data_IF_496957310389
#
_entry.id   IF_496957310389
#
_cell.length_a   1.000
_cell.length_b   1.000
_cell.length_c   1.000
_cell.angle_alpha   90.00
_cell.angle_beta   90.00
_cell.angle_gamma   90.00
#
_symmetry.space_group_name_H-M   'P 1'
#
loop_
_entity.id
_entity.type
_entity.pdbx_description
1 polymer ?
#
# COMPACT_ATOMS: atom_id res chain seq x y z
N UNK A 1 -5.69 3.30 14.12
CA UNK A 1 -5.03 3.60 14.74
C UNK A 1 -3.66 2.80 15.22
N UNK A 2 -3.94 1.07 14.85
CA UNK A 2 -2.92 0.17 14.77
C UNK A 2 -1.57 1.09 13.87
N UNK A 3 -1.91 0.54 12.91
CA UNK A 3 -0.86 1.27 11.87
C UNK A 3 -0.25 2.28 11.82
N UNK A 4 -1.12 3.71 11.84
CA UNK A 4 -0.57 5.01 12.40
C UNK A 4 0.18 4.89 13.56
N UNK A 5 0.21 4.47 14.63
CA UNK A 5 0.71 4.49 15.86
C UNK A 5 1.86 3.86 16.04
N UNK A 6 2.11 2.21 14.87
CA UNK A 6 3.08 1.75 14.58
C UNK A 6 4.37 2.33 13.75
N UNK A 7 3.70 2.76 12.85
CA UNK A 7 4.56 3.37 11.70
C UNK A 7 5.59 4.73 12.36
N UNK A 8 4.76 5.50 13.11
CA UNK A 8 5.44 6.63 14.02
C UNK A 8 6.48 6.01 14.93
N UNK A 9 6.18 4.98 15.49
CA UNK A 9 6.73 4.79 16.81
C UNK A 9 8.32 3.86 16.02
N UNK A 10 8.17 3.08 15.07
CA UNK A 10 9.12 2.45 14.16
C UNK A 10 9.50 3.44 13.10
N UNK A 11 9.42 4.76 13.30
CA UNK A 11 10.17 5.80 12.26
C UNK A 11 9.96 5.72 10.77
N UNK A 12 9.70 4.79 10.04
CA UNK A 12 9.37 4.25 9.01
C UNK A 12 9.43 4.99 7.78
N UNK A 13 9.53 5.05 6.56
CA UNK A 13 9.62 6.03 5.40
C UNK A 13 9.75 5.21 4.06
N UNK A 14 8.91 6.11 3.23
CA UNK A 14 8.45 5.46 1.88
C UNK A 14 7.22 4.45 2.42
N UNK A 15 7.54 3.11 1.39
CA UNK A 15 6.20 2.48 1.03
C UNK A 15 6.70 0.91 2.07
N UNK A 16 5.56 0.78 3.17
CA UNK A 16 5.27 0.08 4.06
C UNK A 16 4.07 -1.36 3.70
N UNK A 17 4.65 -2.87 3.29
CA UNK A 17 3.33 -3.12 3.55
C UNK A 17 3.06 -4.38 4.49
N UNK A 18 2.60 -4.41 5.18
CA UNK A 18 1.69 -5.61 6.47
C UNK A 18 0.72 -5.78 6.17
N UNK A 19 0.91 -7.38 6.75
CA UNK A 19 0.08 -8.38 6.65
C UNK A 19 -0.58 -8.36 8.27
N UNK A 20 -1.69 -8.22 8.31
CA UNK A 20 -2.84 -8.42 9.82
C UNK A 20 -3.88 -8.90 9.95
N UNK A 21 -3.91 -10.20 10.89
CA UNK A 21 -4.88 -10.94 10.87
C UNK A 21 -5.80 -10.24 12.05
N UNK A 22 -7.13 -10.32 11.63
CA UNK A 22 -7.98 -10.49 12.87
C UNK A 22 -8.64 -11.64 13.56
N UNK A 23 -8.55 -11.51 14.64
CA UNK A 23 -8.70 -13.05 15.59
C UNK A 23 -9.98 -12.35 17.04
N UNK A 24 -10.49 -13.02 16.66
CA UNK A 24 -11.28 -12.89 18.12
C UNK A 24 -11.75 -11.42 18.66
N UNK A 25 -11.99 -10.44 17.27
CA UNK A 25 -11.73 -8.88 17.32
C UNK A 25 -10.83 -7.86 18.03
N UNK A 26 -9.70 -8.76 17.79
CA UNK A 26 -8.38 -7.81 17.76
C UNK A 26 -7.50 -8.20 16.45
N UNK A 27 -6.30 -7.38 16.49
CA UNK A 27 -5.98 -6.96 15.04
C UNK A 27 -4.38 -7.61 15.30
N UNK A 28 -3.87 -8.40 14.54
CA UNK A 28 -2.34 -8.83 14.60
C UNK A 28 -1.77 -8.20 13.64
N UNK A 29 -0.16 -7.82 13.93
CA UNK A 29 0.77 -7.58 12.65
C UNK A 29 1.78 -8.90 13.26
N UNK A 30 1.18 -9.89 11.45
CA UNK A 30 2.19 -10.95 11.68
C UNK A 30 3.34 -10.36 10.51
N UNK A 31 3.44 -9.68 9.75
CA UNK A 31 5.16 -9.85 9.37
C UNK A 31 4.72 -7.96 8.67
N UNK A 32 5.78 -7.79 8.57
CA UNK A 32 6.01 -6.03 8.54
C UNK A 32 7.81 -6.01 7.02
N UNK A 33 6.93 -5.31 5.74
CA UNK A 33 7.86 -5.36 4.66
C UNK A 33 8.31 -4.14 4.43
N UNK A 34 9.49 -3.70 4.53
CA UNK A 34 9.22 -2.19 4.11
C UNK A 34 9.38 -2.04 2.80
N UNK A 35 8.80 -2.40 1.48
CA UNK A 35 8.74 -2.46 0.42
C UNK A 35 7.37 -2.38 -0.32
N UNK A 36 7.01 -2.57 -1.65
CA UNK A 36 5.73 -2.70 -2.36
C UNK A 36 4.78 -4.04 -1.97
N UNK A 37 3.96 -4.21 -1.59
CA UNK A 37 3.08 -5.09 -1.60
C UNK A 37 2.78 -5.95 -2.71
N UNK A 38 2.56 -7.21 -2.84
CA UNK A 38 2.19 -8.03 -4.15
C UNK A 38 0.46 -7.23 -4.48
N UNK A 39 0.21 -6.80 -3.30
CA UNK A 39 -1.86 -6.45 -3.81
C UNK A 39 -1.67 -4.91 -4.05
N UNK A 40 0.09 -4.45 -4.10
CA UNK A 40 -0.26 -2.84 -4.56
C UNK A 40 -1.13 -2.77 -5.78
N UNK A 41 -0.79 -3.15 -6.41
CA UNK A 41 -2.06 -2.72 -7.53
C UNK A 41 -3.36 -2.35 -7.46
N UNK A 42 -3.79 -3.76 -6.70
CA UNK A 42 -5.20 -2.70 -6.21
C UNK A 42 -5.78 -1.65 -5.44
N UNK A 43 -4.43 -1.17 -4.87
CA UNK A 43 -5.07 0.41 -3.89
C UNK A 43 -4.61 1.55 -5.32
N UNK A 44 -3.52 1.15 -6.24
CA UNK A 44 -3.42 1.97 -7.17
C UNK A 44 -4.82 2.18 -8.67
N UNK A 45 -5.11 1.14 -8.66
CA UNK A 45 -6.32 1.01 -9.16
C UNK A 45 -7.68 1.44 -8.16
N UNK A 46 -8.48 1.33 -7.23
CA UNK A 46 -8.80 2.37 -6.12
C UNK A 46 -8.15 3.73 -6.04
N UNK A 47 -7.33 4.42 -6.71
CA UNK A 47 -7.21 6.07 -7.04
C UNK A 47 -6.23 6.10 -6.07
N UNK A 48 -5.52 5.24 -5.38
CA UNK A 48 -4.14 5.36 -4.24
C UNK A 48 -3.22 5.27 -4.71
N UNK A 49 -2.78 6.55 -5.37
CA UNK A 49 -1.67 7.09 -6.56
C UNK A 49 -0.49 7.03 -5.86
N UNK A 50 0.14 5.81 -5.26
CA UNK A 50 1.65 5.63 -4.48
C UNK A 50 2.90 6.42 -5.30
N UNK A 51 3.33 5.69 -6.62
CA UNK A 51 3.90 6.45 -7.44
C UNK A 51 4.07 7.54 -7.71
N UNK A 52 3.07 8.54 -7.67
CA UNK A 52 2.74 10.19 -7.64
C UNK A 52 3.43 10.57 -6.52
N UNK A 53 2.52 9.92 -5.54
CA UNK A 53 3.20 10.74 -3.93
C UNK A 53 4.45 10.67 -4.26
N UNK A 54 5.60 9.51 -4.51
CA UNK A 54 7.13 9.01 -4.41
C UNK A 54 7.56 9.92 -5.31
N UNK A 55 7.19 10.79 -6.54
CA UNK A 55 7.15 11.47 -7.16
C UNK A 55 7.37 13.05 -6.64
N UNK A 56 6.32 12.87 -6.09
CA UNK A 56 6.11 14.68 -5.06
C UNK A 56 7.15 14.65 -3.94
N UNK A 57 7.52 13.38 -3.04
CA UNK A 57 8.76 13.46 -2.09
C UNK A 57 9.83 13.72 -3.09
N UNK A 58 10.08 13.03 -3.70
CA UNK A 58 11.50 13.58 -4.68
C UNK A 58 11.98 14.94 -4.86
N UNK A 59 10.71 15.47 -5.55
CA UNK A 59 10.53 16.75 -5.53
C UNK A 59 10.43 18.00 -4.28
N UNK A 60 10.65 16.73 -2.84
CA UNK A 60 10.46 17.90 -1.92
C UNK A 60 8.86 18.31 -1.66
N UNK A 61 8.11 17.89 -2.10
CA UNK A 61 6.52 18.26 -1.75
C UNK A 61 6.08 17.00 -0.93
N UNK A 62 5.24 17.72 0.14
CA UNK A 62 4.38 17.13 1.02
C UNK A 62 3.47 16.57 0.81
N UNK A 63 3.25 15.28 0.78
CA UNK A 63 1.45 14.74 0.14
C UNK A 63 0.63 14.92 0.90
N UNK A 64 -0.42 15.08 0.60
CA UNK A 64 -1.65 15.64 1.36
C UNK A 64 -1.91 14.46 2.27
N UNK A 65 -2.84 13.89 3.26
CA UNK A 65 -2.93 12.63 3.74
C UNK A 65 -4.53 12.57 3.37
N UNK A 66 -4.33 11.11 2.53
CA UNK A 66 -5.71 10.75 1.72
C UNK A 66 -6.00 9.21 2.89
N UNK A 67 -5.50 9.04 3.86
CA UNK A 67 -6.43 7.92 4.18
C UNK A 67 -7.99 7.75 4.72
N UNK A 68 -8.35 7.16 3.64
CA UNK A 68 -9.64 6.39 3.50
C UNK A 68 -10.19 6.83 2.30
N UNK A 69 -9.72 7.87 1.39
CA UNK A 69 -9.89 8.30 0.50
C UNK A 69 -10.34 7.65 -0.62
N UNK A 70 -10.64 6.26 -0.71
CA UNK A 70 -11.41 5.14 -1.76
C UNK A 70 -12.18 4.90 -1.41
N UNK A 71 -12.60 3.80 -2.53
CA UNK A 71 -14.03 3.26 -2.65
C UNK A 71 -14.05 1.76 -1.88
N UNK A 72 -14.75 1.28 -0.94
CA UNK A 72 -14.86 -0.06 -0.82
C UNK A 72 -15.57 -0.88 -1.52
N UNK A 73 -16.01 -2.28 -1.31
CA UNK A 73 -16.45 -3.29 -2.01
C UNK A 73 -15.52 -3.61 -3.33
N UNK A 74 -14.80 -3.08 -3.61
CA UNK A 74 -13.80 -3.28 -5.08
C UNK A 74 -12.95 -4.53 -4.85
N UNK A 75 -12.98 -5.32 -6.02
CA UNK A 75 -12.40 -6.59 -5.38
C UNK A 75 -11.07 -6.62 -7.29
N UNK A 76 -9.68 -6.97 -6.85
CA UNK A 76 -9.01 -7.00 -7.45
C UNK A 76 -8.64 -8.76 -7.69
N UNK A 77 -8.37 -9.42 -9.16
CA UNK A 77 -8.44 -10.66 -9.42
C UNK A 77 -6.90 -10.75 -10.61
N UNK A 78 -6.48 -11.25 -9.95
CA UNK A 78 -4.68 -11.89 -11.27
C UNK A 78 -5.04 -12.23 -11.59
N UNK A 79 -4.86 -12.51 -12.94
CA UNK A 79 -4.58 -12.94 -13.95
C UNK A 79 -3.28 -13.02 -14.90
N UNK A 80 -3.36 -14.27 -15.78
CA UNK A 80 -1.65 -14.63 -16.08
C UNK A 80 -1.52 -13.99 -17.29
N UNK A 81 -0.83 -12.73 -18.10
CA UNK A 81 -0.61 -11.91 -19.24
C UNK A 81 0.59 -12.99 -20.10
N UNK A 82 0.38 -13.25 -21.01
CA UNK A 82 1.49 -13.23 -22.39
C UNK A 82 1.96 -12.87 -23.20
N UNK A 83 3.29 -12.47 -23.12
CA UNK A 83 3.79 -11.20 -24.00
C UNK A 83 4.66 -12.31 -24.79
N UNK A 84 4.89 -12.06 -26.27
CA UNK A 84 5.93 -12.41 -27.30
C UNK A 84 5.98 -11.42 -27.64
N UNK A 85 7.55 -11.25 -28.07
CA UNK A 85 8.53 -10.21 -28.23
C UNK A 85 9.53 -10.63 -29.32
N UNK A 86 9.26 -10.20 -30.63
CA UNK A 86 10.63 -10.10 -31.34
C UNK A 86 11.91 -9.52 -31.02
N UNK A 87 12.57 -9.97 -31.24
CA UNK A 87 14.13 -9.32 -31.74
C UNK A 87 13.82 -8.25 -32.58
#
# INVERSE_FOLDING_TARGET
ELIKSFVKKVGFKGIIDIDIFKVNDEYYISEVNPRFGGGYPHGYECGVNIPKMIIENISRKVNKDVIGEYEEGIYMMKYNEVKIVKK
#
